data_IF_509368952875
#
_entry.id   IF_509368952875
#
_cell.length_a   1.000
_cell.length_b   1.000
_cell.length_c   1.000
_cell.angle_alpha   90.00
_cell.angle_beta   90.00
_cell.angle_gamma   90.00
#
_symmetry.space_group_name_H-M   'P 1'
#
loop_
_entity.id
_entity.type
_entity.pdbx_description
1 polymer ?
#
# COMPACT_ATOMS: atom_id res chain seq x y z
N UNK A 1 -17.25 -30.35 19.74
CA UNK A 1 -15.98 -29.95 20.04
C UNK A 1 -16.69 -29.27 21.60
N UNK A 2 -15.59 -29.68 22.41
CA UNK A 2 -15.91 -29.31 24.29
C UNK A 2 -15.68 -28.29 23.89
N UNK A 3 -17.30 -27.53 24.61
CA UNK A 3 -17.63 -25.87 25.11
C UNK A 3 -17.02 -25.45 25.96
N UNK A 4 -16.58 -25.91 27.28
CA UNK A 4 -16.02 -25.53 28.63
C UNK A 4 -15.02 -26.31 28.50
N UNK A 5 -13.48 -25.35 29.09
CA UNK A 5 -12.19 -25.71 29.28
C UNK A 5 -12.07 -26.30 30.81
N UNK A 6 -11.29 -27.37 30.46
CA UNK A 6 -11.20 -27.99 31.78
C UNK A 6 -9.80 -28.30 32.46
N UNK A 7 -8.80 -27.87 31.37
CA UNK A 7 -7.51 -28.08 31.89
C UNK A 7 -6.78 -26.96 33.44
N UNK A 8 -6.09 -27.66 33.62
CA UNK A 8 -4.92 -26.97 34.91
C UNK A 8 -5.01 -25.34 35.13
N UNK A 9 -5.43 -24.72 36.52
CA UNK A 9 -5.09 -23.45 36.70
C UNK A 9 -4.28 -23.47 37.83
N UNK A 10 -3.41 -22.70 37.89
CA UNK A 10 -1.93 -22.96 39.22
C UNK A 10 -3.03 -21.49 39.56
N UNK A 11 -3.57 -20.87 40.92
CA UNK A 11 -3.50 -19.97 41.77
C UNK A 11 -2.74 -19.06 42.14
N UNK A 12 -1.59 -18.13 41.57
CA UNK A 12 -0.87 -16.83 41.42
C UNK A 12 -1.68 -16.38 43.20
N UNK A 13 -2.12 -15.70 42.85
CA UNK A 13 -2.70 -14.74 43.74
C UNK A 13 -4.63 -14.53 43.08
N UNK A 14 -5.28 -13.44 43.92
CA UNK A 14 -7.00 -13.29 43.70
C UNK A 14 -7.14 -13.16 41.95
N UNK A 15 -6.14 -12.40 41.74
CA UNK A 15 -6.19 -12.08 40.07
C UNK A 15 -5.98 -12.24 39.32
N UNK A 16 -4.46 -13.41 39.23
CA UNK A 16 -3.89 -14.13 38.37
C UNK A 16 -3.32 -15.88 38.67
N UNK A 17 -3.91 -16.18 37.29
CA UNK A 17 -4.13 -17.61 37.31
C UNK A 17 -3.01 -17.98 35.81
N UNK A 18 -2.30 -18.99 36.28
CA UNK A 18 -1.31 -19.57 35.39
C UNK A 18 -1.67 -21.38 35.34
N UNK A 19 -1.61 -21.22 33.58
CA UNK A 19 -2.05 -22.17 32.70
C UNK A 19 -0.38 -22.87 32.94
N UNK A 20 0.02 -24.08 33.45
CA UNK A 20 1.21 -24.40 33.63
C UNK A 20 2.10 -24.80 32.38
N UNK A 21 3.25 -24.95 32.04
CA UNK A 21 3.92 -24.92 30.98
C UNK A 21 3.66 -26.37 30.56
N UNK A 22 3.53 -27.25 31.89
CA UNK A 22 3.70 -28.53 31.95
C UNK A 22 2.38 -29.11 31.31
N UNK A 23 1.53 -28.08 30.98
CA UNK A 23 -0.42 -28.47 30.84
C UNK A 23 -0.03 -29.45 29.04
N UNK A 24 0.98 -28.81 28.65
CA UNK A 24 1.67 -29.18 26.97
C UNK A 24 2.39 -29.10 26.69
N UNK A 25 3.41 -30.23 25.78
CA UNK A 25 4.60 -30.64 25.83
C UNK A 25 5.57 -29.18 24.80
N UNK A 26 4.50 -29.05 23.95
CA UNK A 26 5.10 -27.92 23.10
C UNK A 26 5.34 -26.59 23.42
N UNK A 27 4.36 -26.27 24.66
CA UNK A 27 4.34 -24.73 25.22
C UNK A 27 5.80 -24.34 25.80
N UNK A 28 6.38 -23.30 25.18
CA UNK A 28 7.84 -22.96 25.46
C UNK A 28 7.53 -21.96 26.71
N UNK A 29 6.69 -21.53 27.36
CA UNK A 29 6.66 -20.33 28.19
C UNK A 29 4.78 -20.65 28.59
N UNK A 30 4.83 -20.20 29.89
CA UNK A 30 3.48 -20.58 30.75
C UNK A 30 2.44 -19.92 30.16
N UNK A 31 1.32 -20.07 30.03
CA UNK A 31 0.11 -19.21 29.88
C UNK A 31 -0.35 -17.91 31.06
N UNK A 32 -0.45 -16.93 31.21
CA UNK A 32 -1.03 -16.25 32.32
C UNK A 32 -1.96 -15.38 32.09
N UNK A 33 -3.39 -15.95 33.25
CA UNK A 33 -4.93 -15.13 32.65
C UNK A 33 -4.62 -14.01 34.18
N UNK A 34 -5.89 -13.03 33.82
CA UNK A 34 -5.67 -11.60 34.87
C UNK A 34 -7.27 -12.08 34.97
N UNK A 35 -7.90 -12.92 35.95
CA UNK A 35 -9.34 -12.60 36.11
C UNK A 35 -9.94 -13.18 37.55
N UNK A 36 -10.71 -12.25 38.42
CA UNK A 36 -11.61 -12.25 39.74
C UNK A 36 -11.54 -13.61 39.20
N UNK A 37 -11.72 -14.42 40.70
CA UNK A 37 -12.67 -15.71 40.65
C UNK A 37 -13.70 -16.08 40.06
N UNK A 38 -14.64 -15.32 40.28
CA UNK A 38 -15.79 -15.18 39.78
C UNK A 38 -15.95 -15.13 38.25
N UNK A 39 -15.30 -14.14 37.24
CA UNK A 39 -14.98 -14.55 36.38
C UNK A 39 -14.38 -15.13 35.80
N UNK A 40 -13.12 -16.13 36.30
CA UNK A 40 -12.70 -17.29 36.07
C UNK A 40 -13.72 -18.69 35.48
N UNK A 41 -14.80 -18.80 36.41
CA UNK A 41 -15.86 -19.35 36.25
C UNK A 41 -16.44 -19.37 34.77
N UNK A 42 -16.53 -17.87 34.51
CA UNK A 42 -17.29 -17.74 33.20
C UNK A 42 -16.88 -18.07 31.69
N UNK A 43 -15.07 -17.52 32.16
CA UNK A 43 -14.01 -17.72 31.30
C UNK A 43 -14.06 -19.09 30.70
N UNK A 44 -14.08 -20.03 31.86
CA UNK A 44 -14.12 -21.55 31.29
C UNK A 44 -15.10 -21.97 30.62
N UNK A 45 -15.95 -20.93 30.70
CA UNK A 45 -17.36 -21.75 29.52
C UNK A 45 -17.24 -21.88 27.69
N UNK A 46 -15.77 -21.29 27.43
CA UNK A 46 -15.22 -21.37 26.45
C UNK A 46 -14.23 -22.12 26.49
N UNK A 47 -13.60 -22.28 25.14
CA UNK A 47 -11.59 -22.66 24.99
C UNK A 47 -11.01 -21.40 24.90
N UNK A 48 -11.14 -20.23 24.99
CA UNK A 48 -10.35 -19.49 24.54
C UNK A 48 -9.07 -19.47 25.81
N UNK A 49 -9.14 -20.31 27.22
CA UNK A 49 -8.27 -20.67 27.48
C UNK A 49 -6.83 -21.90 27.12
N UNK A 50 -7.63 -22.13 26.14
CA UNK A 50 -6.97 -23.54 24.97
C UNK A 50 -6.12 -22.62 24.15
N UNK A 51 -6.40 -21.16 23.61
CA UNK A 51 -5.93 -20.66 22.89
C UNK A 51 -4.99 -19.59 23.70
N UNK A 52 -4.60 -19.35 24.69
CA UNK A 52 -3.32 -19.15 25.46
C UNK A 52 -2.59 -19.70 25.81
N UNK A 53 -2.62 -20.94 25.62
CA UNK A 53 -1.92 -22.32 25.64
C UNK A 53 -1.41 -22.27 24.51
N UNK A 54 -1.98 -22.58 23.58
CA UNK A 54 -1.54 -22.55 21.68
C UNK A 54 -0.10 -21.51 21.60
N UNK A 55 -1.19 -20.41 21.59
CA UNK A 55 0.26 -19.14 21.69
C UNK A 55 1.36 -19.39 22.13
N UNK A 56 1.42 -19.88 23.35
CA UNK A 56 2.69 -20.14 24.03
C UNK A 56 3.21 -20.94 23.66
N UNK A 57 3.38 -21.51 22.40
CA UNK A 57 4.16 -22.76 21.59
C UNK A 57 4.56 -21.99 20.63
N UNK A 58 4.62 -20.22 19.80
CA UNK A 58 5.28 -19.78 19.36
C UNK A 58 6.54 -19.42 19.03
N UNK A 59 7.46 -19.77 18.10
CA UNK A 59 8.87 -19.34 18.33
C UNK A 59 9.13 -17.85 18.55
N UNK A 60 10.01 -17.68 19.61
CA UNK A 60 10.77 -16.66 20.21
C UNK A 60 9.99 -16.20 21.26
N UNK A 61 8.61 -16.75 21.75
CA UNK A 61 7.77 -16.29 22.47
C UNK A 61 8.23 -16.05 24.59
N UNK A 62 8.07 -14.93 24.97
CA UNK A 62 8.55 -14.54 25.73
C UNK A 62 7.66 -14.20 27.26
N UNK A 63 8.38 -15.00 28.18
CA UNK A 63 7.82 -14.81 29.70
C UNK A 63 6.38 -15.85 29.62
N UNK A 64 5.75 -15.28 29.17
CA UNK A 64 4.30 -15.44 29.03
C UNK A 64 3.21 -15.52 27.83
N UNK A 65 2.74 -16.44 27.21
CA UNK A 65 1.32 -16.30 26.78
C UNK A 65 0.44 -15.49 27.61
N UNK A 66 -0.09 -14.59 27.52
CA UNK A 66 -1.08 -13.58 28.73
C UNK A 66 -2.27 -13.46 27.84
N UNK A 67 -3.62 -13.48 28.67
CA UNK A 67 -4.86 -12.62 28.40
C UNK A 67 -5.18 -12.10 29.45
N UNK A 68 -6.02 -10.82 28.82
CA UNK A 68 -6.88 -10.19 29.80
C UNK A 68 -8.09 -10.28 30.69
N UNK A 69 -8.67 -9.64 31.79
CA UNK A 69 -9.69 -10.10 31.96
C UNK A 69 -11.57 -9.90 31.03
N UNK A 70 -10.84 -9.62 29.95
CA UNK A 70 -12.13 -9.37 28.72
C UNK A 70 -11.60 -10.73 27.51
N UNK A 71 -11.02 -11.48 28.22
CA UNK A 71 -10.70 -12.71 27.15
C UNK A 71 -12.03 -13.33 26.89
N UNK A 72 -12.11 -13.70 25.28
CA UNK A 72 -12.92 -14.76 25.06
C UNK A 72 -12.68 -14.88 23.72
N UNK A 73 -13.41 -16.52 22.81
CA UNK A 73 -12.75 -17.20 21.87
C UNK A 73 -12.54 -16.39 20.58
N UNK A 74 -11.04 -16.20 19.81
CA UNK A 74 -10.81 -15.86 19.04
C UNK A 74 -10.40 -16.70 17.55
N UNK A 75 -9.55 -15.93 16.84
CA UNK A 75 -8.97 -16.27 15.59
C UNK A 75 -7.51 -16.91 15.97
N UNK A 76 -7.53 -18.38 16.35
CA UNK A 76 -5.55 -18.48 16.91
C UNK A 76 -5.73 -17.91 18.00
N UNK A 77 -5.31 -16.57 18.24
CA UNK A 77 -4.89 -16.04 19.51
C UNK A 77 -6.76 -16.13 20.11
N UNK A 78 -6.96 -15.81 21.30
CA UNK A 78 -7.89 -15.19 22.22
C UNK A 78 -8.20 -13.99 21.75
N UNK A 79 -8.95 -13.15 22.03
CA UNK A 79 -9.56 -11.87 22.13
C UNK A 79 -8.98 -11.59 23.48
N UNK A 80 -8.43 -10.45 23.41
CA UNK A 80 -7.93 -9.99 24.72
C UNK A 80 -6.74 -10.78 25.07
N UNK A 81 -6.12 -11.62 24.32
CA UNK A 81 -4.33 -12.22 24.09
C UNK A 81 -3.30 -11.40 24.06
N UNK A 82 -2.23 -11.37 24.72
CA UNK A 82 -0.71 -10.40 24.76
C UNK A 82 -0.15 -11.96 24.19
N UNK A 83 0.61 -11.29 23.40
CA UNK A 83 2.33 -12.15 23.49
C UNK A 83 3.06 -11.08 22.46
N UNK A 84 4.61 -11.48 23.05
CA UNK A 84 5.74 -10.88 22.84
C UNK A 84 6.81 -11.70 22.37
N UNK A 85 7.39 -11.72 20.68
CA UNK A 85 8.59 -12.74 20.37
C UNK A 85 9.34 -11.60 20.28
N UNK A 86 10.97 -12.26 20.39
CA UNK A 86 12.19 -11.79 20.29
C UNK A 86 12.34 -11.50 18.47
N UNK A 87 13.08 -10.58 18.20
CA UNK A 87 13.25 -10.43 17.38
C UNK A 87 13.91 -11.12 16.05
N UNK A 88 14.69 -11.76 16.61
CA UNK A 88 15.89 -12.94 15.95
C UNK A 88 15.28 -14.31 15.70
N UNK A 89 14.37 -14.78 16.34
CA UNK A 89 13.66 -16.25 16.16
C UNK A 89 12.15 -15.71 15.78
N UNK A 90 11.64 -15.12 16.79
CA UNK A 90 10.24 -14.83 16.51
C UNK A 90 9.53 -14.79 15.58
N UNK A 91 8.29 -14.89 15.57
CA UNK A 91 7.02 -14.89 14.60
C UNK A 91 5.80 -13.64 14.70
N UNK A 92 5.70 -12.75 13.41
CA UNK A 92 4.36 -12.47 13.42
C UNK A 92 3.28 -12.90 12.97
N UNK A 93 1.97 -13.68 14.06
CA UNK A 93 1.12 -14.12 13.80
C UNK A 93 -0.51 -13.21 13.50
N UNK A 94 -0.91 -12.82 12.13
CA UNK A 94 -1.70 -11.88 11.94
C UNK A 94 -3.04 -12.30 12.47
N UNK A 95 -3.19 -13.62 13.50
CA UNK A 95 -4.15 -14.09 14.31
C UNK A 95 -4.01 -13.26 15.27
N UNK A 96 -3.07 -12.90 16.07
CA UNK A 96 -2.92 -12.38 17.12
C UNK A 96 -2.88 -10.58 16.92
N UNK A 97 -2.85 -10.44 15.66
CA UNK A 97 -3.27 -8.78 15.64
C UNK A 97 -5.00 -8.82 15.75
N UNK A 98 -5.55 -9.50 14.98
CA UNK A 98 -7.06 -9.42 15.32
C UNK A 98 -7.47 -9.12 13.48
N UNK A 99 -8.61 -9.58 12.92
CA UNK A 99 -9.15 -9.59 12.06
C UNK A 99 -10.49 -7.99 12.30
N UNK A 100 -9.39 -6.74 12.00
CA UNK A 100 -10.71 -6.00 11.81
C UNK A 100 -10.83 -5.55 10.14
N UNK A 101 -11.65 -6.61 9.73
CA UNK A 101 -11.58 -6.57 8.18
C UNK A 101 -12.43 -6.18 7.22
N UNK A 102 -12.20 -4.40 7.41
CA UNK A 102 -12.66 -3.52 6.54
C UNK A 102 -12.78 -3.99 4.99
N UNK A 103 -13.66 -4.56 4.61
CA UNK A 103 -13.81 -5.30 3.50
C UNK A 103 -14.26 -4.14 2.66
N UNK A 104 -14.17 -4.20 1.40
CA UNK A 104 -14.78 -3.74 -0.11
C UNK A 104 -15.60 -5.21 -0.35
N UNK A 105 -16.29 -4.67 -2.05
CA UNK A 105 -16.54 -5.60 -2.41
C UNK A 105 -15.51 -6.18 -3.61
N UNK A 106 -15.79 -7.20 -4.18
CA UNK A 106 -14.69 -7.73 -5.04
C UNK A 106 -14.96 -6.86 -6.65
N UNK A 107 -15.87 -5.64 -6.81
CA UNK A 107 -16.13 -4.85 -7.94
C UNK A 107 -15.28 -3.02 -7.25
N UNK A 108 -14.87 -3.34 -6.04
CA UNK A 108 -14.39 -1.84 -6.08
C UNK A 108 -13.41 -1.33 -6.60
N UNK A 109 -13.12 -0.29 -7.25
CA UNK A 109 -11.90 0.29 -7.88
C UNK A 109 -11.24 0.94 -7.36
N UNK A 110 -9.62 0.75 -7.41
CA UNK A 110 -8.20 0.75 -7.02
C UNK A 110 -7.62 2.07 -7.79
N UNK A 111 -7.20 2.62 -7.27
CA UNK A 111 -6.58 3.82 -7.85
C UNK A 111 -4.84 3.26 -8.08
N UNK A 112 -4.19 3.66 -9.38
CA UNK A 112 -3.17 2.41 -9.31
C UNK A 112 -2.17 4.07 -9.35
N UNK A 113 -0.72 4.56 -8.99
CA UNK A 113 -0.08 5.44 -9.24
C UNK A 113 -0.16 6.30 -10.36
N UNK A 114 -0.15 5.39 -11.63
CA UNK A 114 -0.12 6.54 -13.06
C UNK A 114 -1.49 6.46 -13.56
N UNK A 115 -2.57 6.76 -12.59
CA UNK A 115 -3.25 7.35 -12.60
C UNK A 115 -4.76 6.49 -13.31
N UNK A 116 -4.60 5.13 -13.53
CA UNK A 116 -5.62 4.71 -14.28
C UNK A 116 -6.03 3.64 -12.87
N UNK A 117 -7.38 2.82 -12.68
CA UNK A 117 -8.31 2.26 -11.90
C UNK A 117 -8.70 0.55 -12.51
N UNK A 118 -8.09 0.01 -11.58
CA UNK A 118 -8.69 -1.77 -11.61
C UNK A 118 -9.69 -2.25 -10.36
N UNK A 119 -10.24 -3.35 -10.69
CA UNK A 119 -11.23 -3.62 -9.80
C UNK A 119 -10.52 -4.69 -9.03
N UNK A 120 -10.65 -4.53 -7.42
CA UNK A 120 -9.96 -4.80 -6.29
C UNK A 120 -9.53 -6.44 -6.73
N UNK A 121 -10.08 -7.05 -7.32
CA UNK A 121 -10.30 -8.35 -7.65
C UNK A 121 -9.33 -8.66 -8.93
N UNK A 122 -8.93 -7.79 -9.42
CA UNK A 122 -8.04 -8.06 -10.42
C UNK A 122 -6.53 -7.84 -10.21
N UNK A 123 -6.66 -7.25 -8.77
CA UNK A 123 -5.07 -7.80 -8.62
C UNK A 123 -4.68 -8.77 -7.34
N UNK A 124 -5.78 -9.64 -7.43
CA UNK A 124 -5.37 -11.24 -7.21
C UNK A 124 -4.02 -11.54 -7.98
N UNK A 125 -3.67 -11.59 -8.99
CA UNK A 125 -2.36 -12.21 -9.75
C UNK A 125 -1.66 -11.12 -9.91
N UNK A 126 -1.88 -9.99 -9.14
CA UNK A 126 -0.42 -8.73 -9.69
C UNK A 126 -0.29 -7.98 -8.33
N UNK A 127 -0.82 -8.27 -7.55
CA UNK A 127 -0.49 -7.14 -5.77
C UNK A 127 0.61 -7.35 -5.48
N UNK A 128 1.49 -8.77 -5.48
CA UNK A 128 2.84 -8.59 -5.38
C UNK A 128 4.08 -7.99 -6.19
N UNK A 129 3.39 -7.34 -7.50
CA UNK A 129 4.37 -6.47 -8.19
C UNK A 129 3.77 -4.96 -8.60
N UNK A 130 2.16 -4.96 -7.80
CA UNK A 130 2.05 -3.86 -8.06
C UNK A 130 1.50 -2.70 -6.92
N UNK A 131 1.67 -1.31 -7.46
CA UNK A 131 1.37 -0.49 -6.10
C UNK A 131 0.24 0.42 -6.36
N UNK A 132 -0.36 0.74 -5.13
CA UNK A 132 -1.90 1.37 -5.08
C UNK A 132 -1.68 3.13 -4.38
N UNK A 133 -2.34 4.07 -5.21
CA UNK A 133 -2.72 5.49 -4.37
C UNK A 133 -3.45 5.46 -3.13
N UNK A 134 -2.95 5.81 -1.92
CA UNK A 134 -3.00 5.62 -0.39
C UNK A 134 -3.60 7.17 -0.56
N UNK A 135 -4.81 7.92 0.34
CA UNK A 135 -4.14 9.06 1.35
C UNK A 135 -3.94 8.99 2.60
N UNK A 136 -2.91 10.02 2.88
CA UNK A 136 -2.26 10.01 3.85
C UNK A 136 -2.81 11.38 4.69
N UNK A 137 -3.38 11.22 5.63
CA UNK A 137 -4.12 11.88 6.51
C UNK A 137 -3.30 13.41 7.00
N UNK A 138 -2.35 12.51 7.31
CA UNK A 138 -1.59 13.28 8.60
C UNK A 138 -0.61 14.60 7.31
N UNK A 139 -0.07 14.13 6.18
CA UNK A 139 0.08 14.76 5.13
C UNK A 139 -0.76 15.23 4.19
N UNK A 140 -1.97 15.47 4.02
CA UNK A 140 -3.02 15.34 3.29
C UNK A 140 -2.77 15.62 1.53
N UNK A 141 -1.80 14.51 1.50
CA UNK A 141 -1.30 14.35 0.10
C UNK A 141 -1.72 12.57 -0.36
N UNK A 142 -1.82 12.48 -1.55
CA UNK A 142 -1.66 11.23 -1.96
C UNK A 142 -0.10 10.28 -2.25
N UNK A 143 -0.32 9.26 -1.77
CA UNK A 143 1.11 8.47 -1.20
C UNK A 143 0.73 7.17 -2.23
N UNK A 144 1.82 6.63 -2.42
CA UNK A 144 2.00 5.28 -3.26
C UNK A 144 2.39 4.37 -1.98
N UNK A 145 1.85 3.11 -1.93
CA UNK A 145 2.07 2.46 -1.38
C UNK A 145 2.38 0.74 -1.95
N UNK A 146 3.11 -0.07 -1.58
CA UNK A 146 2.81 -1.51 -1.80
C UNK A 146 1.88 -2.40 -1.25
N UNK A 147 1.55 -3.58 -1.75
CA UNK A 147 0.68 -4.10 -1.52
C UNK A 147 1.27 -4.96 -0.61
N UNK A 148 1.04 -5.70 1.01
CA UNK A 148 1.76 -6.61 1.16
C UNK A 148 0.84 -8.11 1.43
N UNK A 149 -0.49 -7.83 1.12
CA UNK A 149 -1.08 -9.43 1.38
C UNK A 149 -2.28 -8.94 0.86
N UNK A 150 -3.17 -10.07 -0.18
CA UNK A 150 -4.33 -10.11 -0.70
C UNK A 150 -5.30 -11.01 0.14
N UNK A 151 -6.27 -10.48 0.63
CA UNK A 151 -7.74 -11.45 1.07
C UNK A 151 -8.55 -11.30 0.27
N UNK A 152 -9.04 -12.79 0.01
CA UNK A 152 -10.25 -13.06 -0.14
C UNK A 152 -11.31 -13.78 0.69
N UNK A 153 -12.49 -12.96 1.08
CA UNK A 153 -13.79 -13.96 2.05
C UNK A 153 -15.10 -13.70 1.50
N UNK A 154 -15.62 -14.48 2.01
CA UNK A 154 -16.79 -14.59 1.55
C UNK A 154 -17.27 -13.69 2.93
N UNK A 155 -18.39 -12.50 2.93
CA UNK A 155 -18.92 -11.65 4.04
C UNK A 155 -19.49 -12.60 5.56
N UNK A 156 -19.47 -12.50 6.34
CA UNK A 156 -20.25 -13.01 7.50
C UNK A 156 -20.67 -11.89 8.03
N UNK A 157 -20.99 -11.10 7.91
CA UNK A 157 -22.09 -9.99 8.18
C UNK A 157 -22.25 -9.10 7.66
N UNK A 158 -23.22 -8.33 8.16
CA UNK A 158 -23.77 -7.55 6.76
C UNK A 158 -23.28 -6.54 5.47
N UNK A 159 -23.57 -6.17 4.36
CA UNK A 159 -22.87 -5.67 3.48
C UNK A 159 -24.21 -4.44 2.83
N UNK A 160 -23.56 -3.47 2.81
CA UNK A 160 -24.24 -2.26 2.55
C UNK A 160 -23.68 -1.74 0.89
N UNK A 161 -24.93 -1.15 0.69
CA UNK A 161 -24.26 -0.23 -1.04
C UNK A 161 -24.54 1.15 -0.53
N UNK A 162 -23.68 1.89 -0.56
CA UNK A 162 -23.47 3.13 -0.32
C UNK A 162 -24.02 4.21 -1.35
N UNK A 163 -24.74 4.82 -1.99
CA UNK A 163 -24.49 6.01 -2.62
C UNK A 163 -24.62 7.12 -2.89
N UNK A 164 -23.02 7.86 -3.11
CA UNK A 164 -23.79 9.67 -2.39
C UNK A 164 -24.74 10.48 -4.05
N UNK A 165 -24.35 11.87 -2.94
CA UNK A 165 -25.42 12.63 -4.06
C UNK A 165 -25.38 12.83 -5.38
N UNK A 166 -23.86 12.47 -5.10
CA UNK A 166 -22.85 12.32 -6.66
C UNK A 166 -23.06 11.23 -7.42
N UNK A 167 -23.84 10.56 -7.14
CA UNK A 167 -24.34 9.20 -8.35
C UNK A 167 -23.25 8.55 -7.61
N UNK A 168 -21.85 8.59 -6.87
CA UNK A 168 -20.65 7.89 -6.51
C UNK A 168 -20.89 6.58 -5.86
N UNK A 169 -21.04 5.24 -6.15
CA UNK A 169 -21.21 4.10 -5.10
C UNK A 169 -20.34 3.12 -4.55
N UNK A 170 -20.12 2.74 -3.44
CA UNK A 170 -19.70 1.74 -2.81
C UNK A 170 -20.00 0.79 -2.08
N UNK A 171 -19.93 -0.31 -2.64
CA UNK A 171 -20.27 -1.34 -1.85
C UNK A 171 -19.32 -1.80 -0.34
N UNK A 172 -19.47 -2.19 0.51
CA UNK A 172 -18.42 -2.67 1.65
C UNK A 172 -19.54 -3.07 2.78
N UNK A 173 -18.52 -4.27 3.76
CA UNK A 173 -19.11 -4.58 4.71
C UNK A 173 -19.80 -3.49 6.19
N UNK A 174 -20.54 -3.90 6.81
CA UNK A 174 -21.13 -3.22 8.14
C UNK A 174 -19.97 -2.42 8.62
N UNK A 175 -18.83 -3.18 8.70
CA UNK A 175 -17.62 -2.73 10.12
C UNK A 175 -16.75 -1.53 9.24
N UNK A 176 -16.81 -1.78 7.73
CA UNK A 176 -15.79 -0.56 6.98
C UNK A 176 -15.56 0.66 7.53
N UNK A 177 -15.03 1.38 7.93
CA UNK A 177 -14.57 2.37 7.81
C UNK A 177 -14.70 3.74 7.14
N UNK A 178 -15.80 4.53 6.51
CA UNK A 178 -15.72 5.88 5.92
C UNK A 178 -15.30 7.10 6.69
N UNK A 179 -14.49 7.88 5.93
CA UNK A 179 -13.87 8.95 6.25
C UNK A 179 -14.91 10.30 6.42
N UNK A 180 -15.50 10.46 7.48
CA UNK A 180 -16.39 11.47 7.50
C UNK A 180 -15.47 12.76 8.44
N UNK A 181 -16.69 14.17 8.73
CA UNK A 181 -16.38 15.13 9.14
C UNK A 181 -15.84 14.60 10.96
N UNK A 182 -16.01 14.01 10.97
CA UNK A 182 -15.88 13.04 12.55
C UNK A 182 -14.69 12.20 12.53
N UNK A 183 -13.78 12.26 11.40
CA UNK A 183 -13.02 10.77 11.42
C UNK A 183 -13.60 9.81 10.85
N UNK A 184 -12.86 8.63 10.69
CA UNK A 184 -13.25 7.46 10.26
C UNK A 184 -14.22 6.56 11.50
N UNK A 185 -15.56 6.76 10.54
CA UNK A 185 -16.79 5.78 11.29
C UNK A 185 -16.95 4.50 10.64
N UNK A 186 -17.65 3.57 11.39
CA UNK A 186 -18.04 2.03 10.37
C UNK A 186 -19.18 2.75 9.65
N UNK A 187 -19.71 2.03 8.73
CA UNK A 187 -20.60 1.84 7.73
C UNK A 187 -21.95 1.60 8.41
N UNK A 188 -22.30 0.93 9.62
CA UNK A 188 -23.45 0.26 10.41
C UNK A 188 -23.40 1.60 11.15
N UNK A 189 -22.99 2.39 11.51
CA UNK A 189 -23.12 3.78 12.22
C UNK A 189 -23.39 5.02 11.25
N UNK A 190 -23.22 5.19 9.94
CA UNK A 190 -23.32 5.82 9.01
C UNK A 190 -25.08 5.95 9.27
N UNK A 191 -25.55 7.46 8.58
CA UNK A 191 -27.45 7.62 8.32
C UNK A 191 -26.86 8.26 6.62
N UNK A 192 -28.22 8.17 6.46
CA UNK A 192 -28.47 8.84 4.81
C UNK A 192 -28.47 10.54 5.60
N UNK A 193 -27.48 10.92 4.30
CA UNK A 193 -27.16 12.98 4.92
C UNK A 193 -25.77 13.11 5.49
N UNK A 194 -25.35 11.39 6.19
CA UNK A 194 -23.85 12.07 6.35
C UNK A 194 -22.70 12.69 5.36
N UNK A 195 -21.94 13.23 5.83
CA UNK A 195 -21.18 13.65 4.44
C UNK A 195 -19.24 13.14 4.51
N UNK A 196 -19.43 12.36 3.59
CA UNK A 196 -18.26 11.23 3.14
C UNK A 196 -17.47 12.28 2.30
N UNK A 197 -16.14 12.11 2.75
CA UNK A 197 -15.08 12.32 1.92
C UNK A 197 -14.77 11.77 0.53
N UNK A 198 -14.75 11.97 -0.27
CA UNK A 198 -14.36 11.79 -1.66
C UNK A 198 -13.10 12.33 -2.23
N UNK A 199 -12.39 11.67 -2.82
CA UNK A 199 -11.11 11.71 -3.60
C UNK A 199 -11.53 12.31 -4.89
N UNK A 200 -11.78 13.43 -5.97
CA UNK A 200 -12.12 14.13 -7.05
C UNK A 200 -12.00 13.37 -7.82
N UNK A 201 -10.28 13.09 -8.21
CA UNK A 201 -9.79 11.79 -9.60
C UNK A 201 -10.52 10.50 -9.03
N UNK A 202 -11.19 9.66 -10.15
CA UNK A 202 -11.61 8.73 -9.92
C UNK A 202 -10.52 7.83 -10.91
N UNK A 203 -9.54 8.20 -11.41
CA UNK A 203 -8.66 7.16 -12.25
C UNK A 203 -9.36 7.48 -13.81
N UNK A 204 -8.91 7.05 -14.72
CA UNK A 204 -9.32 6.48 -16.15
C UNK A 204 -8.92 4.54 -15.94
N UNK A 205 -10.28 4.16 -16.63
CA UNK A 205 -10.74 2.84 -16.81
C UNK A 205 -9.08 2.11 -17.35
N UNK A 206 -8.67 0.76 -16.96
CA UNK A 206 -7.56 0.36 -17.64
C UNK A 206 -7.72 -1.07 -18.28
N UNK A 207 -7.16 -0.56 -19.78
CA UNK A 207 -6.86 -1.46 -20.34
C UNK A 207 -5.59 -2.33 -21.03
N UNK A 208 -5.26 -3.04 -21.18
CA UNK A 208 -3.69 -3.92 -21.07
C UNK A 208 -3.55 -3.64 -22.31
N UNK A 209 -2.51 -3.00 -22.19
CA UNK A 209 -1.81 -2.45 -24.08
C UNK A 209 -0.86 -4.26 -24.44
N UNK A 210 -1.04 -3.54 -25.69
CA UNK A 210 -0.39 -4.85 -26.87
C UNK A 210 1.05 -4.82 -26.33
N UNK A 211 1.68 -5.94 -27.03
CA UNK A 211 2.81 -6.17 -26.89
C UNK A 211 3.51 -5.46 -28.53
N UNK A 212 2.91 -4.69 -28.96
CA UNK A 212 3.34 -4.58 -30.22
C UNK A 212 4.54 -3.14 -30.00
N UNK A 213 5.68 -3.26 -31.13
CA UNK A 213 6.80 -2.66 -30.84
C UNK A 213 6.66 -1.27 -31.40
N UNK A 214 6.76 0.03 -30.84
CA UNK A 214 6.65 1.17 -31.07
C UNK A 214 8.07 1.17 -31.63
N UNK A 215 9.17 0.97 -30.57
CA UNK A 215 10.40 1.67 -31.40
C UNK A 215 11.54 0.52 -31.28
N UNK A 216 12.00 -0.01 -32.29
CA UNK A 216 12.79 -0.72 -32.62
C UNK A 216 14.41 -0.15 -32.41
N UNK A 217 15.52 -1.18 -32.52
CA UNK A 217 16.54 -0.40 -32.60
C UNK A 217 17.40 -0.33 -33.85
N UNK A 218 16.51 -0.99 -35.21
CA UNK A 218 16.91 -0.29 -36.15
C UNK A 218 16.73 1.74 -36.26
N UNK A 219 15.60 1.79 -36.05
CA UNK A 219 15.03 3.02 -36.26
C UNK A 219 15.98 4.01 -35.10
N UNK A 220 16.06 3.32 -33.87
CA UNK A 220 16.78 4.39 -33.43
C UNK A 220 18.58 4.13 -34.09
N UNK A 221 18.86 3.30 -34.59
CA UNK A 221 20.33 3.15 -35.50
C UNK A 221 20.38 4.55 -36.56
N UNK A 222 18.84 3.80 -37.34
CA UNK A 222 18.61 5.46 -38.44
C UNK A 222 18.44 7.03 -37.92
N UNK A 223 18.13 7.04 -36.80
CA UNK A 223 18.29 8.23 -36.43
C UNK A 223 19.04 8.93 -35.89
N UNK A 224 20.06 7.99 -35.38
CA UNK A 224 21.63 8.52 -34.17
C UNK A 224 22.46 8.32 -35.58
N UNK A 225 22.60 7.80 -36.77
CA UNK A 225 23.24 8.07 -37.74
C UNK A 225 23.30 9.85 -38.74
N UNK A 226 21.63 9.85 -38.79
CA UNK A 226 20.97 10.86 -39.32
C UNK A 226 21.33 12.48 -38.52
N UNK A 227 21.49 12.05 -37.24
CA UNK A 227 22.00 13.06 -36.30
C UNK A 227 23.36 13.29 -36.30
N UNK A 228 24.45 12.33 -37.02
CA UNK A 228 25.55 12.15 -37.18
C UNK A 228 26.67 11.54 -35.86
N UNK A 229 25.81 10.19 -35.19
CA UNK A 229 26.41 9.99 -33.47
C UNK A 229 26.46 9.03 -34.07
N UNK A 230 27.13 8.31 -35.27
CA UNK A 230 27.42 7.23 -35.97
C UNK A 230 28.43 6.94 -36.85
N UNK A 231 29.35 8.31 -37.13
CA UNK A 231 30.57 8.53 -37.62
C UNK A 231 32.27 8.72 -36.92
N UNK A 232 31.98 8.61 -35.84
CA UNK A 232 33.17 8.71 -35.28
C UNK A 232 32.85 7.96 -33.48
N UNK A 233 33.86 6.93 -33.15
CA UNK A 233 34.18 6.70 -31.96
C UNK A 233 32.74 5.44 -31.68
N UNK A 234 32.57 4.92 -30.67
CA UNK A 234 32.06 3.91 -30.41
C UNK A 234 30.51 4.25 -29.79
N UNK A 235 30.27 5.61 -30.21
CA UNK A 235 28.92 6.40 -29.65
C UNK A 235 28.23 5.46 -29.98
N UNK A 236 27.44 5.08 -30.89
CA UNK A 236 26.22 4.27 -31.46
C UNK A 236 25.92 3.11 -30.76
N UNK A 237 26.97 2.34 -30.52
CA UNK A 237 26.96 1.41 -29.61
C UNK A 237 26.78 1.64 -28.10
N UNK A 238 27.18 2.55 -27.90
CA UNK A 238 27.37 3.08 -26.11
C UNK A 238 25.99 3.59 -26.40
N UNK A 239 25.08 4.22 -26.75
CA UNK A 239 23.63 4.61 -26.86
C UNK A 239 22.80 3.80 -26.63
N UNK A 240 22.97 2.84 -27.64
CA UNK A 240 22.01 1.50 -27.65
C UNK A 240 21.96 0.37 -26.33
N UNK A 241 23.05 0.20 -26.31
CA UNK A 241 23.53 -0.63 -25.04
C UNK A 241 23.09 0.02 -23.60
N UNK A 242 23.12 1.35 -23.49
CA UNK A 242 22.23 2.30 -21.83
C UNK A 242 20.47 2.07 -22.34
N UNK A 243 20.30 1.98 -23.87
CA UNK A 243 18.87 2.50 -23.90
C UNK A 243 18.37 0.80 -23.62
N UNK A 244 18.73 -0.27 -24.11
CA UNK A 244 18.82 -1.98 -23.93
C UNK A 244 18.79 -2.04 -22.08
N UNK A 245 19.93 -1.59 -21.44
CA UNK A 245 19.86 -1.62 -20.15
C UNK A 245 19.05 -0.83 -19.14
N UNK A 246 17.91 -0.11 -19.90
CA UNK A 246 17.65 0.83 -18.97
C UNK A 246 15.35 0.38 -19.42
N UNK A 247 15.59 -1.19 -20.26
CA UNK A 247 14.74 -1.54 -20.78
C UNK A 247 13.86 -0.70 -21.90
N UNK A 248 14.42 0.21 -22.74
CA UNK A 248 13.82 1.21 -23.24
C UNK A 248 13.89 0.83 -24.85
N UNK A 249 14.43 -0.08 -24.91
CA UNK A 249 14.59 -0.77 -26.31
C UNK A 249 14.40 -2.93 -26.12
N UNK A 250 13.92 -3.05 -27.48
CA UNK A 250 12.49 -2.21 -27.93
C UNK A 250 11.39 -1.97 -27.21
N UNK A 251 11.13 -0.70 -27.33
CA UNK A 251 10.38 0.00 -26.64
C UNK A 251 8.89 -0.48 -27.47
N UNK A 252 7.74 -1.26 -26.25
CA UNK A 252 6.36 -1.81 -26.63
C UNK A 252 5.20 -0.85 -25.87
N UNK A 253 4.31 -0.93 -26.25
CA UNK A 253 2.95 -1.03 -25.84
C UNK A 253 2.57 -0.98 -24.06
N UNK A 254 3.24 -2.14 -24.25
CA UNK A 254 3.03 -2.39 -23.05
C UNK A 254 4.41 -2.26 -21.61
N UNK A 255 5.59 -1.74 -22.52
CA UNK A 255 6.76 -1.49 -22.08
C UNK A 255 6.29 -0.85 -20.71
N UNK A 256 7.21 -1.25 -19.22
CA UNK A 256 6.85 -0.04 -17.96
C UNK A 256 7.11 1.02 -18.08
N UNK A 257 7.86 1.37 -18.84
CA UNK A 257 9.18 2.70 -18.90
C UNK A 257 8.04 3.32 -19.91
N UNK A 258 7.49 2.94 -20.57
CA UNK A 258 5.98 4.10 -21.82
C UNK A 258 5.53 4.80 -20.82
N UNK A 259 4.51 4.65 -19.84
CA UNK A 259 3.43 5.66 -19.21
C UNK A 259 4.43 6.56 -18.45
N UNK A 260 5.66 6.29 -17.91
CA UNK A 260 6.86 7.68 -17.80
C UNK A 260 7.42 8.25 -18.57
N UNK A 261 7.71 7.87 -19.63
CA UNK A 261 7.88 8.42 -20.96
C UNK A 261 6.89 9.41 -21.79
N UNK A 262 5.95 9.01 -21.62
CA UNK A 262 4.27 9.69 -21.79
C UNK A 262 4.26 11.04 -20.93
N UNK A 263 4.27 10.59 -19.40
CA UNK A 263 4.68 11.95 -18.43
C UNK A 263 5.75 12.94 -19.08
N UNK A 264 6.51 12.32 -19.02
CA UNK A 264 8.09 13.19 -19.16
C UNK A 264 7.86 13.87 -20.80
N UNK A 265 7.13 13.35 -21.53
CA UNK A 265 6.54 13.81 -23.13
C UNK A 265 5.48 15.20 -22.93
N UNK A 266 4.57 14.89 -22.29
CA UNK A 266 3.75 15.87 -21.82
C UNK A 266 4.47 16.92 -21.29
N UNK A 267 5.07 16.89 -19.96
CA UNK A 267 6.08 17.56 -19.39
C UNK A 267 6.54 18.79 -20.13
N UNK A 268 7.47 18.20 -21.45
CA UNK A 268 8.42 18.42 -22.40
C UNK A 268 7.40 19.51 -23.12
N UNK A 269 6.23 19.22 -24.04
CA UNK A 269 5.28 19.67 -24.90
C UNK A 269 4.52 20.73 -24.36
N UNK A 270 4.28 20.79 -23.20
CA UNK A 270 3.50 22.06 -22.17
C UNK A 270 4.93 22.87 -21.93
N UNK A 271 5.10 22.86 -20.97
CA UNK A 271 6.00 24.35 -20.25
C UNK A 271 7.75 23.70 -20.17
N UNK A 272 8.27 22.88 -20.82
CA UNK A 272 9.16 22.19 -20.76
C UNK A 272 10.11 22.63 -21.86
N UNK A 273 11.31 22.47 -22.21
CA UNK A 273 12.21 22.61 -23.28
C UNK A 273 13.54 20.99 -23.31
N UNK A 274 13.85 20.90 -24.58
CA UNK A 274 14.83 20.30 -25.17
C UNK A 274 15.77 21.39 -25.84
N UNK A 275 17.26 21.45 -25.46
CA UNK A 275 18.15 21.99 -25.92
C UNK A 275 19.50 20.86 -25.95
N UNK A 276 19.91 20.95 -27.71
CA UNK A 276 20.85 20.23 -28.03
C UNK A 276 21.85 21.12 -28.45
N UNK A 277 23.54 21.28 -27.74
CA UNK A 277 24.15 22.23 -27.46
C UNK A 277 25.72 21.72 -28.84
N UNK A 278 25.15 22.06 -29.53
CA UNK A 278 26.01 21.66 -31.16
C UNK A 278 27.82 21.65 -30.73
N UNK A 279 28.49 22.54 -29.52
CA UNK A 279 29.37 22.77 -29.49
C UNK A 279 30.43 21.06 -28.97
N UNK A 280 29.11 20.68 -28.16
CA UNK A 280 29.47 19.15 -26.92
C UNK A 280 28.99 18.12 -27.16
N UNK A 281 27.88 18.31 -28.16
CA UNK A 281 27.16 17.21 -28.17
C UNK A 281 25.91 16.50 -27.25
N UNK A 282 25.85 17.92 -26.30
CA UNK A 282 25.20 17.76 -25.35
C UNK A 282 23.70 18.14 -25.06
N UNK A 283 23.01 17.15 -24.69
CA UNK A 283 21.38 17.33 -24.92
C UNK A 283 21.20 17.64 -23.52
N UNK A 284 20.05 18.53 -23.07
CA UNK A 284 19.68 18.94 -21.62
C UNK A 284 18.15 18.94 -21.85
N UNK A 285 17.35 18.56 -21.22
CA UNK A 285 16.07 18.88 -21.06
C UNK A 285 15.51 19.66 -19.50
N UNK A 286 15.22 20.50 -19.65
CA UNK A 286 14.33 21.47 -18.79
C UNK A 286 13.12 21.15 -18.20
N UNK A 287 12.44 21.60 -17.32
CA UNK A 287 11.22 21.84 -16.51
C UNK A 287 10.98 22.97 -15.62
N UNK A 288 9.88 23.48 -16.41
CA UNK A 288 9.40 24.32 -15.18
C UNK A 288 8.07 24.33 -14.69
N UNK A 289 7.86 24.83 -13.37
CA UNK A 289 6.86 24.18 -12.65
C UNK A 289 6.90 24.64 -11.00
N UNK A 290 5.77 24.40 -10.12
CA UNK A 290 5.96 23.67 -8.53
C UNK A 290 6.91 23.04 -8.32
N UNK A 291 7.03 23.36 -7.27
CA UNK A 291 8.52 22.68 -6.55
C UNK A 291 7.69 21.36 -6.61
N UNK A 292 6.40 21.20 -5.96
CA UNK A 292 5.71 19.61 -5.68
C UNK A 292 5.97 18.96 -7.17
N UNK A 293 5.48 19.34 -8.53
CA UNK A 293 5.21 19.06 -9.66
C UNK A 293 6.34 18.77 -9.97
N UNK A 294 8.11 19.63 -9.80
CA UNK A 294 9.02 19.19 -10.35
C UNK A 294 9.85 17.85 -9.42
N UNK A 295 9.09 17.64 -8.41
CA UNK A 295 9.90 16.58 -7.49
C UNK A 295 9.41 14.88 -8.02
N UNK A 296 7.66 15.43 -8.27
CA UNK A 296 6.92 14.24 -9.31
C UNK A 296 7.61 13.54 -10.70
N UNK A 297 8.02 15.07 -11.67
CA UNK A 297 8.94 14.53 -12.72
C UNK A 297 10.55 14.16 -12.33
N UNK A 298 11.05 14.46 -11.59
CA UNK A 298 12.65 14.12 -10.93
C UNK A 298 12.17 12.37 -10.69
N UNK A 299 11.15 11.83 -10.36
CA UNK A 299 10.78 10.22 -9.17
C UNK A 299 10.42 9.72 -10.69
N UNK A 300 9.94 10.25 -11.70
CA UNK A 300 9.28 9.49 -12.95
C UNK A 300 10.84 9.51 -14.05
N UNK A 301 11.44 10.44 -14.17
CA UNK A 301 12.50 10.03 -14.73
C UNK A 301 13.94 9.29 -14.46
N UNK A 302 13.31 8.99 -12.82
CA UNK A 302 14.16 8.15 -12.21
C UNK A 302 13.78 6.99 -12.47
N UNK A 303 12.55 6.83 -12.41
CA UNK A 303 11.90 5.04 -12.68
C UNK A 303 12.63 4.50 -14.20
N UNK A 304 12.52 5.30 -15.37
CA UNK A 304 12.99 5.42 -16.46
C UNK A 304 14.71 4.81 -16.79
N UNK A 305 15.56 5.32 -15.40
CA UNK A 305 16.78 4.80 -15.45
C UNK A 305 17.78 6.30 -15.00
N UNK A 306 17.38 7.32 -15.54
CA UNK A 306 18.23 8.60 -15.81
C UNK A 306 17.91 9.96 -14.25
N UNK A 307 18.80 10.32 -14.19
CA UNK A 307 19.46 11.28 -12.97
C UNK A 307 19.04 12.80 -13.27
N UNK A 308 18.05 13.31 -12.80
CA UNK A 308 17.67 14.81 -12.51
C UNK A 308 18.79 15.68 -11.71
N UNK A 309 18.98 16.41 -12.16
CA UNK A 309 19.98 17.96 -10.98
C UNK A 309 18.41 18.34 -9.62
N UNK A 310 19.11 18.62 -8.85
CA UNK A 310 18.03 19.11 -7.58
C UNK A 310 17.28 20.09 -8.35
N UNK A 311 16.14 19.97 -7.62
CA UNK A 311 14.74 21.18 -7.78
C UNK A 311 15.44 22.74 -7.18
N UNK A 312 15.44 23.81 -7.99
CA UNK A 312 16.23 24.99 -7.64
C UNK A 312 15.00 25.85 -7.81
N UNK A 313 14.69 26.03 -6.67
CA UNK A 313 13.87 27.54 -6.28
C UNK A 313 14.47 28.81 -6.00
N UNK A 314 13.56 29.98 -6.97
CA UNK A 314 14.19 31.06 -6.69
C UNK A 314 12.89 32.48 -5.97
N UNK A 315 12.68 33.09 -5.07
CA UNK A 315 12.14 33.96 -4.74
C UNK A 315 12.43 34.94 -5.63
N UNK A 316 11.57 36.23 -6.46
CA UNK A 316 11.21 37.40 -6.92
C UNK A 316 10.39 38.17 -6.83
N UNK A 317 11.40 39.12 -5.90
CA UNK A 317 9.91 40.21 -6.01
C UNK A 317 9.23 41.14 -7.53
N UNK A 318 8.06 41.01 -8.22
CA UNK A 318 8.06 41.66 -9.26
C UNK A 318 7.22 42.89 -9.09
N UNK A 319 7.17 43.82 -9.46
CA UNK A 319 7.06 45.40 -9.16
C UNK A 319 7.08 45.35 -10.53
N UNK A 320 4.85 45.40 -10.57
CA UNK A 320 4.42 45.83 -11.75
C UNK A 320 3.92 47.45 -11.52
N UNK A 321 4.52 48.04 -12.00
CA UNK A 321 4.23 49.52 -12.48
C UNK A 321 2.61 49.51 -13.12
N UNK A 322 1.54 49.87 -12.93
CA UNK A 322 0.42 50.01 -13.46
C UNK A 322 -0.31 51.21 -13.78
N UNK A 323 -0.61 51.85 -14.72
CA UNK A 323 -1.03 53.03 -15.17
C UNK A 323 -1.96 53.78 -13.87
N UNK A 324 -2.53 53.21 -12.81
CA UNK A 324 -3.45 53.32 -11.72
C UNK A 324 -2.59 53.23 -10.25
N UNK A 325 -1.33 53.33 -10.33
CA UNK A 325 -0.13 53.11 -9.16
C UNK A 325 -0.73 51.52 -9.21
#
# INVERSE_FOLDING_TARGET
MKESWDGPLNKIDDYRWEIPKSYNSGMRVPGLIYASSNLLEKIRQDQALEQVANVAFLPGIVGHSLAMPDIHWGYGFCVGGVAATTLDNGIISPGGIGFDINCLSSDALILHPLGYTLKIKEFEKIWLEEKISCFDFEKEDLINSKIINFFKKFPDNEVYKITTKTGKTITATEDHPFYTKDGMIPLNKLKVGDELAIYPFEGVPYEESSSEIILNEEKIKELLLKLGKGNNGNGLNQILSHLKKRGLLPLRYNSPQLPYILKIMGYVFGDGNIHFANKKGKGATSFYGKSEDLEEIKRDITHIGYNCSRVYSRTRDHKIDTLYG
#
